data_IF_466221915074
#
_entry.id   IF_466221915074
#
_cell.length_a   1.000
_cell.length_b   1.000
_cell.length_c   1.000
_cell.angle_alpha   90.00
_cell.angle_beta   90.00
_cell.angle_gamma   90.00
#
_symmetry.space_group_name_H-M   'P 1'
#
loop_
_entity.id
_entity.type
_entity.pdbx_description
1 polymer ?
#
# COMPACT_ATOMS: atom_id res chain seq x y z
N UNK A 1 15.64 -40.52 7.41
CA UNK A 1 14.83 -38.74 7.23
C UNK A 1 15.41 -39.13 6.33
N UNK A 2 14.49 -38.45 5.05
CA UNK A 2 14.54 -37.63 3.60
C UNK A 2 16.03 -36.48 4.06
N UNK A 3 16.45 -35.74 3.35
CA UNK A 3 17.45 -34.42 3.46
C UNK A 3 16.39 -33.65 2.56
N UNK A 4 16.03 -31.97 3.52
CA UNK A 4 15.35 -31.39 2.27
C UNK A 4 16.60 -30.17 1.75
N UNK A 5 16.75 -30.72 1.35
CA UNK A 5 17.94 -30.34 0.22
C UNK A 5 17.66 -30.90 -1.11
N UNK A 6 18.29 -29.49 -1.92
CA UNK A 6 18.27 -29.38 -3.61
C UNK A 6 19.22 -30.20 -3.52
N UNK A 7 20.22 -30.94 -5.29
CA UNK A 7 20.98 -31.38 -5.72
C UNK A 7 21.23 -30.23 -7.07
N UNK A 8 21.72 -29.31 -6.81
CA UNK A 8 21.86 -28.28 -8.58
C UNK A 8 23.32 -29.13 -8.68
N UNK A 9 23.48 -29.30 -10.01
CA UNK A 9 24.42 -29.59 -11.14
C UNK A 9 24.83 -28.66 -12.31
N UNK A 10 25.93 -28.32 -12.11
CA UNK A 10 26.38 -26.82 -12.88
C UNK A 10 26.99 -27.77 -14.36
N UNK A 11 25.96 -27.80 -15.26
CA UNK A 11 26.46 -28.50 -16.41
C UNK A 11 27.81 -27.89 -16.97
N UNK A 12 28.55 -26.29 -16.62
CA UNK A 12 29.65 -25.98 -17.19
C UNK A 12 31.04 -26.53 -16.23
N UNK A 13 30.42 -27.20 -15.03
CA UNK A 13 31.69 -27.40 -14.81
C UNK A 13 31.20 -28.84 -13.80
N UNK A 14 30.43 -29.71 -14.57
CA UNK A 14 30.17 -31.14 -14.14
C UNK A 14 30.10 -30.85 -12.58
N UNK A 15 29.93 -29.98 -11.59
CA UNK A 15 29.97 -29.97 -10.23
C UNK A 15 28.79 -30.16 -9.93
N UNK A 16 28.18 -30.83 -8.72
CA UNK A 16 27.04 -31.17 -7.76
C UNK A 16 27.00 -30.20 -6.97
N UNK A 17 26.16 -29.61 -6.34
CA UNK A 17 26.32 -28.49 -5.26
C UNK A 17 24.54 -28.92 -4.54
N UNK A 18 24.98 -29.34 -2.29
CA UNK A 18 23.74 -29.24 -1.87
C UNK A 18 23.48 -28.36 -1.36
N UNK A 19 22.31 -28.17 -1.50
CA UNK A 19 21.31 -26.34 -1.08
C UNK A 19 20.29 -26.58 -0.44
N UNK A 20 20.22 -26.61 0.97
CA UNK A 20 19.54 -26.56 2.18
C UNK A 20 17.86 -26.37 1.35
N UNK A 21 16.88 -26.69 1.37
CA UNK A 21 15.63 -26.14 1.88
C UNK A 21 14.78 -25.85 3.09
N UNK A 22 14.59 -24.59 3.59
CA UNK A 22 14.29 -23.90 4.81
C UNK A 22 12.53 -24.41 4.55
N UNK A 23 12.30 -24.36 5.83
CA UNK A 23 11.09 -24.34 6.56
C UNK A 23 10.06 -23.28 5.78
N UNK A 24 8.90 -23.54 4.59
CA UNK A 24 8.35 -22.87 4.08
C UNK A 24 8.63 -22.73 2.50
N UNK A 25 9.55 -23.93 2.05
CA UNK A 25 9.70 -24.16 0.67
C UNK A 25 10.46 -23.10 0.03
N UNK A 26 11.91 -22.56 1.04
CA UNK A 26 12.54 -21.34 1.03
C UNK A 26 13.99 -21.93 0.69
N UNK A 27 14.94 -21.44 -0.63
CA UNK A 27 15.75 -21.75 -0.27
C UNK A 27 16.98 -20.33 -0.57
N UNK A 28 18.26 -19.96 0.11
CA UNK A 28 19.09 -18.70 0.53
C UNK A 28 19.51 -18.51 -1.05
N UNK A 29 19.05 -17.64 -1.55
CA UNK A 29 19.98 -16.98 -2.65
C UNK A 29 21.46 -17.04 -2.47
N UNK A 30 21.95 -16.89 -1.44
CA UNK A 30 23.22 -16.91 -1.33
C UNK A 30 23.77 -18.00 -1.65
N UNK A 31 23.51 -19.24 -1.67
CA UNK A 31 23.79 -20.44 -1.86
C UNK A 31 24.27 -20.81 -3.07
N UNK A 32 23.42 -19.80 -4.34
CA UNK A 32 24.06 -19.76 -5.60
C UNK A 32 25.31 -18.96 -5.95
N UNK A 33 25.94 -18.63 -5.25
CA UNK A 33 27.32 -17.88 -5.23
C UNK A 33 28.16 -19.16 -4.92
N UNK A 34 27.97 -19.58 -4.77
CA UNK A 34 28.95 -20.83 -4.52
C UNK A 34 29.05 -21.72 -5.89
N UNK A 35 28.19 -21.64 -6.72
CA UNK A 35 28.16 -22.36 -7.96
C UNK A 35 28.85 -21.18 -8.94
N UNK A 36 30.15 -21.80 -9.29
CA UNK A 36 31.17 -20.67 -9.81
C UNK A 36 31.76 -21.94 -10.98
N UNK A 37 32.17 -21.19 -12.05
CA UNK A 37 33.21 -21.74 -13.03
C UNK A 37 34.69 -21.45 -12.81
N UNK A 38 35.19 -20.62 -12.16
CA UNK A 38 36.23 -20.35 -11.40
C UNK A 38 36.94 -19.49 -10.27
N UNK A 39 38.26 -19.51 -9.97
CA UNK A 39 38.52 -18.83 -9.07
C UNK A 39 38.10 -16.97 -8.64
N UNK A 40 38.03 -16.68 -10.07
CA UNK A 40 37.50 -15.36 -10.56
C UNK A 40 35.75 -14.45 -10.67
N UNK A 41 35.49 -15.89 -11.08
CA UNK A 41 33.96 -16.15 -11.21
C UNK A 41 33.07 -15.34 -9.65
N UNK A 42 32.36 -14.69 -9.80
CA UNK A 42 31.53 -14.38 -8.57
C UNK A 42 30.63 -15.13 -8.32
N UNK A 43 30.38 -16.53 -9.37
CA UNK A 43 29.15 -16.73 -9.01
C UNK A 43 27.79 -16.43 -9.19
N UNK A 44 26.73 -17.34 -9.01
CA UNK A 44 25.29 -17.49 -9.46
C UNK A 44 24.94 -16.17 -8.99
N UNK A 45 24.01 -15.31 -9.66
CA UNK A 45 22.86 -14.71 -9.02
C UNK A 45 21.35 -14.71 -9.31
N UNK A 46 20.72 -15.02 -8.57
CA UNK A 46 19.22 -14.62 -9.03
C UNK A 46 18.36 -13.14 -9.62
N UNK A 47 18.36 -13.50 -10.77
CA UNK A 47 17.31 -12.23 -11.51
C UNK A 47 15.50 -12.49 -11.34
N UNK A 48 15.23 -11.67 -10.50
CA UNK A 48 14.04 -11.28 -10.59
C UNK A 48 13.62 -9.79 -10.13
N UNK A 49 13.60 -8.95 -11.18
CA UNK A 49 13.53 -8.09 -11.23
C UNK A 49 12.30 -7.39 -9.94
N UNK A 50 10.98 -7.88 -10.38
CA UNK A 50 9.85 -7.52 -9.73
C UNK A 50 9.52 -8.48 -8.14
N UNK A 51 10.06 -9.24 -7.89
CA UNK A 51 9.98 -10.09 -6.76
C UNK A 51 8.69 -11.02 -7.08
N UNK A 52 8.89 -11.57 -7.96
CA UNK A 52 7.57 -12.40 -8.63
C UNK A 52 7.59 -14.01 -7.40
N UNK A 53 8.62 -14.41 -7.32
CA UNK A 53 9.24 -15.16 -6.99
C UNK A 53 10.56 -15.00 -5.62
N UNK A 54 10.35 -13.95 -5.13
CA UNK A 54 11.65 -13.78 -4.30
C UNK A 54 11.01 -13.19 -2.80
N UNK A 55 10.88 -13.74 -2.04
CA UNK A 55 10.95 -13.54 -0.28
C UNK A 55 11.93 -12.61 0.10
N UNK A 56 11.59 -11.61 0.59
CA UNK A 56 12.46 -10.33 1.21
C UNK A 56 12.24 -10.06 2.38
N UNK A 57 11.71 -10.80 3.27
CA UNK A 57 11.85 -10.98 4.55
C UNK A 57 11.03 -11.93 5.46
N UNK A 58 10.87 -11.86 6.75
CA UNK A 58 10.15 -13.04 7.16
C UNK A 58 9.39 -12.04 8.20
N UNK A 59 7.81 -12.50 8.07
CA UNK A 59 6.83 -11.20 8.56
C UNK A 59 5.99 -12.26 9.24
N UNK A 60 5.25 -11.77 10.97
CA UNK A 60 4.21 -12.32 11.17
C UNK A 60 3.37 -11.85 11.31
N UNK A 61 3.06 -10.25 10.34
CA UNK A 61 1.87 -9.38 10.27
C UNK A 61 0.80 -10.12 9.54
N UNK A 62 1.06 -10.57 8.10
CA UNK A 62 -0.16 -10.80 7.23
C UNK A 62 0.30 -12.14 6.57
N UNK A 63 -0.96 -13.14 6.49
CA UNK A 63 -0.60 -13.82 6.06
C UNK A 63 -1.86 -13.70 5.11
N UNK A 64 -1.17 -14.32 3.05
CA UNK A 64 -2.05 -14.21 2.03
C UNK A 64 -2.20 -15.55 1.38
N UNK A 65 -3.30 -16.54 1.38
CA UNK A 65 -2.93 -17.63 0.56
C UNK A 65 -4.17 -17.18 -0.79
N UNK A 66 -3.15 -16.56 -1.55
CA UNK A 66 -4.25 -15.85 -2.76
C UNK A 66 -4.90 -16.97 -3.84
N UNK A 67 -4.41 -18.12 -3.50
CA UNK A 67 -5.12 -19.42 -4.56
C UNK A 67 -6.63 -19.55 -3.53
N UNK A 68 -6.33 -19.61 -2.58
CA UNK A 68 -7.81 -19.90 -1.33
C UNK A 68 -8.75 -18.70 -0.73
N UNK A 69 -8.11 -17.31 -1.72
CA UNK A 69 -8.67 -16.12 -1.13
C UNK A 69 -8.49 -15.77 0.25
N UNK A 70 -7.88 -16.27 0.55
CA UNK A 70 -7.37 -15.83 2.30
C UNK A 70 -6.67 -14.98 2.74
N UNK A 71 -7.40 -14.30 3.48
CA UNK A 71 -6.28 -13.09 4.03
C UNK A 71 -6.35 -12.74 5.65
N UNK A 72 -5.11 -12.85 6.51
CA UNK A 72 -5.25 -12.72 8.13
C UNK A 72 -4.20 -11.84 8.25
N UNK A 73 -5.00 -11.24 9.19
CA UNK A 73 -4.14 -10.37 9.91
C UNK A 73 -3.54 -10.84 11.53
N UNK A 74 -2.64 -11.32 11.45
CA UNK A 74 -2.01 -12.09 13.21
C UNK A 74 -2.74 -13.36 13.19
N UNK A 75 -3.17 -13.90 11.85
CA UNK A 75 -3.56 -15.00 12.10
C UNK A 75 -5.31 -15.20 12.17
N UNK A 76 -5.78 -13.46 12.30
CA UNK A 76 -7.08 -13.44 12.32
C UNK A 76 -7.89 -13.45 10.95
N UNK A 77 -8.83 -13.94 10.80
CA UNK A 77 -9.62 -13.38 9.42
C UNK A 77 -10.11 -12.35 9.69
N UNK A 78 -9.98 -12.02 8.20
CA UNK A 78 -10.21 -10.90 7.70
C UNK A 78 -11.98 -9.96 7.59
N UNK A 79 -12.91 -11.10 7.85
CA UNK A 79 -14.09 -11.36 7.58
C UNK A 79 -14.59 -11.25 9.32
N UNK A 80 -13.71 -11.71 9.97
CA UNK A 80 -13.78 -11.94 11.47
C UNK A 80 -14.07 -10.59 12.02
N UNK A 81 -12.63 -9.93 11.37
CA UNK A 81 -11.64 -8.58 12.22
C UNK A 81 -13.09 -7.06 11.39
N UNK A 82 -13.59 -7.38 10.09
CA UNK A 82 -14.46 -6.25 9.58
C UNK A 82 -15.51 -6.43 10.08
N UNK A 83 -16.22 -7.62 11.07
CA UNK A 83 -17.19 -8.13 11.52
C UNK A 83 -17.38 -7.50 13.18
N UNK A 84 -16.68 -7.74 13.56
CA UNK A 84 -16.45 -7.63 14.99
C UNK A 84 -15.81 -6.71 15.42
N UNK A 85 -14.39 -5.92 14.69
CA UNK A 85 -13.52 -5.01 15.06
C UNK A 85 -13.73 -3.43 15.20
N UNK A 86 -13.20 -2.61 15.35
CA UNK A 86 -13.05 -1.45 15.05
C UNK A 86 -11.42 -1.15 14.51
N UNK A 87 -11.14 0.11 13.77
CA UNK A 87 -9.82 -0.04 12.86
C UNK A 87 -8.77 0.37 14.20
N UNK A 88 -8.88 0.92 15.13
CA UNK A 88 -7.92 1.06 16.36
C UNK A 88 -7.45 -0.20 16.75
N UNK A 89 -8.79 -1.17 16.82
CA UNK A 89 -8.34 -2.43 17.56
C UNK A 89 -7.68 -3.25 16.63
N UNK A 90 -7.51 -3.21 15.56
CA UNK A 90 -7.22 -4.17 14.30
C UNK A 90 -5.66 -3.09 14.14
N UNK A 91 -5.87 -2.12 14.56
CA UNK A 91 -4.26 -1.21 14.42
C UNK A 91 -3.69 -1.63 15.69
N UNK A 92 -3.80 -1.94 16.97
CA UNK A 92 -3.04 -2.32 18.43
C UNK A 92 -3.27 -4.03 17.56
N UNK A 93 -4.16 -4.49 17.12
CA UNK A 93 -3.60 -6.08 16.66
C UNK A 93 -2.44 -6.40 15.72
N UNK A 94 -2.34 -5.51 14.56
CA UNK A 94 -1.40 -5.11 13.45
C UNK A 94 0.59 -4.88 14.66
N UNK A 95 0.21 -4.29 15.24
CA UNK A 95 1.22 -3.41 16.09
C UNK A 95 1.99 -4.17 17.20
N UNK A 96 0.90 -5.02 17.74
CA UNK A 96 0.85 -5.70 19.11
C UNK A 96 1.49 -7.17 18.88
N UNK A 97 0.37 -7.60 17.79
CA UNK A 97 0.22 -9.37 17.37
C UNK A 97 -0.89 -9.67 18.38
N UNK A 98 -1.26 -9.02 19.22
CA UNK A 98 -2.48 -9.72 19.58
C UNK A 98 -3.81 -9.02 20.00
N UNK A 99 -4.74 -9.19 20.48
CA UNK A 99 -5.96 -8.23 20.43
C UNK A 99 -6.20 -7.67 21.66
N UNK A 100 -6.39 -6.61 21.86
CA UNK A 100 -6.65 -5.86 23.55
C UNK A 100 -7.28 -6.24 24.52
N UNK A 101 -7.12 -6.62 25.24
CA UNK A 101 -8.48 -6.35 26.37
C UNK A 101 -9.32 -5.09 26.56
N UNK A 102 -10.05 -4.90 27.19
CA UNK A 102 -10.99 -3.54 27.20
C UNK A 102 -9.53 -2.41 28.08
N UNK A 103 -8.87 -3.14 29.01
CA UNK A 103 -7.80 -1.97 29.67
C UNK A 103 -6.98 -1.43 28.52
N UNK A 104 -6.24 -2.64 27.82
CA UNK A 104 -5.20 -1.99 26.62
C UNK A 104 -5.88 -1.33 25.86
N UNK A 105 -6.76 -1.95 25.20
CA UNK A 105 -7.89 -1.02 24.22
C UNK A 105 -7.86 0.63 24.61
N UNK A 106 -8.81 0.80 25.86
CA UNK A 106 -8.83 1.89 26.34
C UNK A 106 -7.26 2.96 26.54
N UNK A 107 -6.51 2.42 26.79
CA UNK A 107 -5.27 2.92 27.18
C UNK A 107 -4.25 3.22 25.30
N UNK A 108 -4.65 2.32 24.77
CA UNK A 108 -4.28 2.57 23.73
C UNK A 108 -4.90 3.91 22.81
N UNK A 109 -6.12 3.63 22.64
CA UNK A 109 -7.36 4.42 22.22
C UNK A 109 -7.02 5.92 22.52
N UNK A 110 -6.61 6.21 24.06
CA UNK A 110 -6.58 7.42 24.63
C UNK A 110 -5.19 7.84 24.31
N UNK A 111 -4.43 6.98 23.62
CA UNK A 111 -2.74 7.31 23.72
C UNK A 111 -2.93 8.05 22.35
N UNK A 112 -3.29 7.50 20.81
CA UNK A 112 -3.88 7.60 19.52
C UNK A 112 -4.06 9.08 19.97
N UNK A 113 -5.34 9.51 20.38
CA UNK A 113 -6.33 10.81 20.64
C UNK A 113 -5.39 11.44 20.75
N UNK A 114 -4.63 11.53 21.89
CA UNK A 114 -3.51 12.38 22.36
C UNK A 114 -2.43 12.41 21.54
N UNK A 115 -2.62 11.95 20.27
CA UNK A 115 -1.09 12.25 19.51
C UNK A 115 -2.09 12.59 17.94
N UNK A 116 -3.24 13.56 18.10
CA UNK A 116 -3.98 13.67 16.89
C UNK A 116 -3.36 15.00 16.43
N UNK A 117 -3.26 16.11 17.08
CA UNK A 117 -2.79 17.71 16.87
C UNK A 117 -1.24 17.32 15.92
N UNK A 118 -0.97 18.20 14.98
CA UNK A 118 0.31 18.26 14.37
C UNK A 118 0.87 20.02 14.97
N UNK A 119 2.08 20.36 14.73
CA UNK A 119 2.59 21.36 15.20
C UNK A 119 1.79 22.57 14.21
N UNK A 120 1.46 23.76 14.74
CA UNK A 120 1.41 24.73 14.04
C UNK A 120 2.21 25.22 12.37
N UNK A 121 3.42 25.19 12.48
CA UNK A 121 4.46 25.01 11.49
C UNK A 121 3.83 24.48 9.89
N UNK A 122 2.97 22.67 10.44
CA UNK A 122 3.02 22.29 9.53
C UNK A 122 1.72 22.79 8.50
N UNK A 123 0.83 23.36 9.15
CA UNK A 123 -0.31 24.65 8.43
C UNK A 123 0.49 25.17 7.09
N UNK A 124 1.36 25.90 7.82
CA UNK A 124 1.92 26.92 7.26
C UNK A 124 2.55 26.39 6.16
N UNK A 125 3.34 25.60 5.90
CA UNK A 125 3.76 24.78 5.25
C UNK A 125 2.82 23.72 4.08
N UNK A 126 1.54 23.43 4.30
CA UNK A 126 0.90 23.34 4.31
C UNK A 126 0.41 24.36 2.97
N UNK A 127 0.18 25.54 3.49
CA UNK A 127 -0.47 26.79 3.08
C UNK A 127 0.65 27.09 1.48
N UNK A 128 1.43 26.35 1.64
CA UNK A 128 3.00 26.63 0.44
C UNK A 128 2.29 25.74 -0.69
N UNK A 129 1.55 24.82 -0.83
CA UNK A 129 1.21 24.32 -1.74
C UNK A 129 0.25 24.65 -2.50
N UNK A 130 0.41 24.71 -3.76
CA UNK A 130 -0.87 25.19 -4.57
C UNK A 130 -2.16 24.66 -4.36
N UNK A 131 -3.46 25.43 -4.92
CA UNK A 131 -4.92 25.34 -4.55
C UNK A 131 -5.52 24.06 -5.21
N UNK A 132 -4.85 23.58 -6.71
CA UNK A 132 -5.01 22.37 -6.93
C UNK A 132 -3.97 21.50 -6.88
N UNK A 133 -3.12 21.32 -5.77
CA UNK A 133 -2.19 20.41 -5.27
C UNK A 133 -2.79 18.89 -5.40
N UNK A 134 -2.51 17.67 -5.49
CA UNK A 134 -3.05 16.70 -5.26
C UNK A 134 -3.18 15.71 -3.63
N UNK A 135 -4.08 15.46 -3.01
CA UNK A 135 -4.02 15.70 -1.50
C UNK A 135 -2.71 14.35 -1.32
N UNK A 136 -2.44 13.55 -2.27
CA UNK A 136 -1.27 12.50 -2.04
C UNK A 136 -0.42 12.99 -1.74
N UNK A 137 0.47 13.92 -3.39
CA UNK A 137 1.72 14.95 -2.71
C UNK A 137 1.43 15.71 -1.77
N UNK A 138 0.35 16.60 -1.07
CA UNK A 138 1.05 16.94 0.16
C UNK A 138 0.77 16.55 1.21
N UNK A 139 0.28 14.88 1.03
CA UNK A 139 0.57 14.07 2.39
C UNK A 139 1.90 13.42 2.27
N UNK A 140 2.66 13.25 1.11
CA UNK A 140 3.94 12.72 1.00
C UNK A 140 4.39 14.06 1.35
N UNK A 141 4.82 15.51 1.22
CA UNK A 141 5.27 16.39 1.58
C UNK A 141 5.78 16.57 3.27
N UNK A 142 4.18 16.44 3.51
CA UNK A 142 4.04 17.11 5.51
C UNK A 142 4.28 15.61 6.24
N UNK A 143 4.04 14.21 5.97
CA UNK A 143 4.76 12.98 6.42
C UNK A 143 6.27 13.39 6.46
N UNK A 144 6.97 14.04 5.74
CA UNK A 144 8.45 14.00 5.38
C UNK A 144 8.95 15.20 6.31
N UNK A 145 8.24 16.29 6.43
CA UNK A 145 8.64 17.13 7.16
C UNK A 145 8.27 16.97 8.46
N UNK A 146 7.13 16.23 8.83
CA UNK A 146 7.06 15.52 10.24
C UNK A 146 8.58 15.11 11.08
N UNK A 147 9.47 14.69 10.41
CA UNK A 147 11.03 14.20 10.91
C UNK A 147 11.43 15.38 11.51
N UNK A 148 11.28 16.68 10.76
CA UNK A 148 12.32 17.69 11.60
C UNK A 148 11.38 18.33 13.02
N UNK A 149 10.40 17.84 13.01
CA UNK A 149 9.61 18.05 14.28
C UNK A 149 9.78 16.88 15.58
N UNK A 150 10.40 16.28 15.17
CA UNK A 150 10.64 14.76 16.58
C UNK A 150 11.78 14.15 16.02
N UNK A 151 13.04 15.35 16.72
CA UNK A 151 13.93 14.87 16.44
C UNK A 151 14.66 13.64 16.62
N UNK A 152 13.41 13.08 18.16
CA UNK A 152 14.13 11.94 19.11
C UNK A 152 13.87 10.77 18.17
N UNK A 153 12.95 10.49 17.24
CA UNK A 153 12.67 9.74 15.88
C UNK A 153 13.66 9.02 15.60
N UNK A 154 14.69 9.46 15.14
CA UNK A 154 16.18 8.93 14.99
C UNK A 154 16.76 7.75 15.78
N UNK A 155 16.68 7.74 17.18
CA UNK A 155 16.04 6.96 17.97
C UNK A 155 15.64 5.43 17.33
N UNK A 156 16.11 5.12 16.61
CA UNK A 156 14.75 3.75 15.79
C UNK A 156 15.61 2.32 16.46
N UNK A 157 16.56 2.51 17.24
CA UNK A 157 16.65 1.25 18.17
C UNK A 157 16.23 1.44 19.36
N UNK A 158 15.81 2.50 19.80
CA UNK A 158 14.91 2.61 21.05
C UNK A 158 13.57 2.30 20.96
N UNK A 159 12.81 1.36 21.87
CA UNK A 159 11.75 0.59 22.10
C UNK A 159 10.81 1.37 22.58
N UNK A 160 10.45 2.97 23.34
CA UNK A 160 10.19 3.20 23.93
C UNK A 160 9.60 4.50 22.51
N UNK A 161 10.87 5.15 21.93
CA UNK A 161 10.79 6.14 20.91
C UNK A 161 9.88 4.86 19.59
N UNK A 162 10.33 3.92 19.49
CA UNK A 162 9.70 3.27 18.28
C UNK A 162 8.19 3.11 18.39
N UNK A 163 7.54 2.68 19.84
CA UNK A 163 6.52 2.77 20.15
C UNK A 163 5.60 4.18 20.14
N UNK A 164 6.61 5.55 20.50
CA UNK A 164 6.03 7.10 20.33
C UNK A 164 5.56 7.23 19.44
N UNK A 165 6.69 7.16 18.21
CA UNK A 165 6.28 7.73 16.70
C UNK A 165 5.05 6.55 15.65
N UNK A 166 4.82 5.47 16.11
CA UNK A 166 3.94 4.99 15.65
C UNK A 166 2.46 4.91 15.73
N UNK A 167 2.73 5.39 17.56
CA UNK A 167 1.36 6.49 17.84
C UNK A 167 1.16 7.49 17.99
N UNK A 168 1.88 8.19 17.36
CA UNK A 168 2.07 9.66 16.40
C UNK A 168 2.24 9.51 14.88
N UNK A 169 2.16 8.65 14.50
CA UNK A 169 2.22 8.34 13.17
C UNK A 169 0.35 7.71 12.80
N UNK A 170 0.05 6.88 13.32
CA UNK A 170 -1.46 6.78 13.70
C UNK A 170 -2.34 7.35 13.78
N UNK A 171 -1.81 8.35 14.88
CA UNK A 171 -3.09 9.73 15.20
C UNK A 171 -3.08 10.64 14.39
N UNK A 172 -1.77 11.20 13.53
CA UNK A 172 -1.54 12.38 13.06
C UNK A 172 -1.86 12.22 11.83
N UNK A 173 -1.77 10.97 10.94
CA UNK A 173 -2.22 11.08 9.45
C UNK A 173 -3.46 11.53 9.08
N UNK A 174 -4.68 11.15 9.79
CA UNK A 174 -6.37 11.68 9.43
C UNK A 174 -6.27 13.16 9.55
N UNK A 175 -5.57 13.60 10.69
CA UNK A 175 -5.31 15.36 10.30
C UNK A 175 -4.25 15.96 9.51
N UNK A 176 -3.03 15.35 8.72
CA UNK A 176 -2.95 15.75 7.65
C UNK A 176 -3.63 15.24 6.48
N UNK A 177 -4.07 14.47 6.45
CA UNK A 177 -5.29 14.32 4.91
C UNK A 177 -6.38 14.96 5.06
N UNK A 178 -7.06 15.14 6.57
CA UNK A 178 -8.25 16.30 6.03
C UNK A 178 -7.24 17.96 6.36
N UNK A 179 -6.30 18.37 6.80
CA UNK A 179 -6.14 19.71 6.01
C UNK A 179 -5.49 19.80 4.56
N UNK A 180 -4.95 18.99 3.96
CA UNK A 180 -5.11 18.73 2.53
C UNK A 180 -6.47 18.33 1.69
N UNK A 181 -7.41 17.31 2.08
CA UNK A 181 -8.29 17.93 1.41
C UNK A 181 -9.41 19.25 1.79
N UNK A 182 -9.31 20.13 2.71
CA UNK A 182 -10.09 21.03 3.42
C UNK A 182 -8.70 22.44 2.40
N UNK A 183 -7.71 22.41 2.04
CA UNK A 183 -6.57 22.84 1.54
C UNK A 183 -7.16 23.20 0.40
N UNK A 184 -7.56 22.23 -0.65
CA UNK A 184 -7.80 21.47 -1.84
C UNK A 184 -9.32 22.40 -2.68
N UNK A 185 -9.94 22.57 -0.99
CA UNK A 185 -11.83 23.45 -1.25
C UNK A 185 -11.26 24.27 -0.81
N UNK A 186 -10.19 25.31 -0.41
CA UNK A 186 -10.17 26.64 0.30
C UNK A 186 -11.16 26.65 1.55
N UNK A 187 -11.41 25.62 2.21
CA UNK A 187 -11.79 25.51 3.42
C UNK A 187 -11.23 26.04 4.95
N UNK A 188 -11.46 26.57 6.02
CA UNK A 188 -10.77 26.22 6.68
C UNK A 188 -10.30 24.65 7.17
N UNK A 189 -9.07 25.20 8.02
CA UNK A 189 -8.70 23.96 9.05
C UNK A 189 -9.65 23.87 9.86
N UNK A 190 -9.66 22.31 9.99
CA UNK A 190 -11.06 22.05 11.28
C UNK A 190 -10.00 20.89 12.47
N UNK A 191 -9.68 21.54 13.62
CA UNK A 191 -8.60 20.34 14.22
C UNK A 191 -9.27 19.32 14.80
N UNK A 192 -8.35 18.25 15.13
CA UNK A 192 -9.59 17.06 15.93
C UNK A 192 -10.40 17.13 16.90
N UNK A 193 -11.58 16.39 16.92
CA UNK A 193 -12.17 16.35 18.27
C UNK A 193 -12.19 15.18 18.83
N UNK A 194 -11.33 14.77 19.82
CA UNK A 194 -11.11 13.97 20.52
C UNK A 194 -12.18 13.22 21.35
N UNK A 195 -13.55 13.51 21.81
CA UNK A 195 -14.37 12.86 22.11
C UNK A 195 -15.21 12.10 20.88
N UNK A 196 -15.02 12.28 19.60
CA UNK A 196 -15.35 11.07 18.82
C UNK A 196 -14.06 10.22 18.39
N UNK A 197 -15.27 9.04 17.86
CA UNK A 197 -14.06 7.38 17.40
C UNK A 197 -12.99 8.16 16.50
N UNK A 198 -12.09 7.16 15.80
CA UNK A 198 -11.04 7.30 15.23
C UNK A 198 -11.28 7.54 13.95
N UNK A 199 -12.60 7.20 12.90
CA UNK A 199 -13.10 7.42 11.70
C UNK A 199 -14.30 8.38 12.08
N UNK A 200 -15.10 8.75 13.12
CA UNK A 200 -15.30 9.83 13.13
C UNK A 200 -14.87 10.98 13.84
N UNK A 201 -14.00 10.95 13.79
CA UNK A 201 -13.33 12.42 14.10
C UNK A 201 -12.24 12.89 12.96
N UNK A 202 -11.94 11.44 12.06
CA UNK A 202 -12.00 12.05 10.49
C UNK A 202 -13.05 12.78 9.71
N UNK A 203 -14.21 12.32 9.71
CA UNK A 203 -15.00 12.71 8.90
C UNK A 203 -15.96 14.11 9.65
N UNK A 204 -16.07 14.49 10.94
CA UNK A 204 -15.75 15.58 11.36
C UNK A 204 -14.72 16.96 10.49
N UNK A 205 -13.19 16.32 10.75
CA UNK A 205 -12.81 17.74 10.38
C UNK A 205 -12.73 17.46 8.80
N UNK A 206 -12.77 17.15 8.35
CA UNK A 206 -13.46 17.10 6.70
C UNK A 206 -14.76 17.73 6.17
N UNK A 207 -15.68 17.53 7.14
CA UNK A 207 -17.31 18.01 6.31
C UNK A 207 -17.74 19.25 7.47
N UNK A 208 -17.24 19.11 8.62
CA UNK A 208 -17.84 20.13 9.98
C UNK A 208 -17.27 21.48 9.06
N UNK A 209 -18.47 22.21 9.10
CA UNK A 209 -18.30 23.72 8.51
C UNK A 209 -18.56 24.46 10.02
N UNK A 210 -19.77 24.71 10.03
CA UNK A 210 -19.89 25.96 11.10
C UNK A 210 -20.84 24.92 12.71
N UNK A 211 -21.02 24.34 12.54
CA UNK A 211 -21.78 23.33 13.26
C UNK A 211 -21.07 23.45 14.14
N UNK A 212 -21.33 23.36 15.42
CA UNK A 212 -20.62 23.52 16.96
C UNK A 212 -21.03 22.63 17.38
N UNK A 213 -21.79 21.12 17.43
CA UNK A 213 -21.79 19.87 17.26
C UNK A 213 -21.88 18.61 16.27
N UNK A 214 -20.89 18.86 15.48
CA UNK A 214 -20.99 17.93 14.24
C UNK A 214 -20.52 16.52 15.08
N UNK A 215 -21.82 15.55 14.38
CA UNK A 215 -22.34 14.19 14.77
C UNK A 215 -22.06 13.73 13.67
N UNK A 216 -20.41 12.85 12.96
CA UNK A 216 -20.60 12.18 11.94
C UNK A 216 -21.65 11.02 11.85
N UNK A 217 -22.42 10.35 10.53
CA UNK A 217 -23.35 9.91 10.09
C UNK A 217 -23.33 8.23 10.94
N UNK A 218 -23.61 7.67 11.25
CA UNK A 218 -22.80 6.20 12.00
C UNK A 218 -22.92 5.30 11.02
N UNK A 219 -23.63 5.40 10.25
CA UNK A 219 -23.58 3.98 8.73
C UNK A 219 -21.88 4.35 8.25
N UNK A 220 -22.26 5.98 7.89
CA UNK A 220 -20.81 6.47 7.23
C UNK A 220 -19.68 6.15 8.36
N UNK A 221 -19.59 5.86 9.06
CA UNK A 221 -18.81 6.51 10.36
C UNK A 221 -18.37 5.01 10.47
N UNK A 222 -19.15 3.86 10.28
CA UNK A 222 -18.74 2.48 10.86
C UNK A 222 -18.16 2.22 8.59
N UNK A 223 -18.79 2.44 7.65
CA UNK A 223 -18.24 1.81 6.04
C UNK A 223 -17.02 2.10 6.12
N UNK A 224 -16.26 3.43 6.71
CA UNK A 224 -15.09 3.63 7.12
C UNK A 224 -14.38 3.00 7.52
N UNK A 225 -14.68 2.87 8.81
CA UNK A 225 -13.75 2.14 9.74
C UNK A 225 -13.74 0.62 9.47
N UNK A 226 -14.56 -0.05 8.58
CA UNK A 226 -14.49 -1.28 8.09
C UNK A 226 -13.44 -0.79 6.08
N UNK A 227 -13.58 -0.44 5.77
CA UNK A 227 -12.89 0.10 4.82
C UNK A 227 -11.37 0.05 5.43
N UNK A 228 -11.05 0.95 6.42
CA UNK A 228 -10.10 1.17 6.92
C UNK A 228 -9.35 -0.26 7.57
N UNK A 229 -10.00 -1.13 8.12
CA UNK A 229 -9.95 -2.25 8.25
C UNK A 229 -9.29 -3.01 7.14
N UNK A 230 -9.66 -3.09 6.40
CA UNK A 230 -9.67 -4.05 4.93
C UNK A 230 -8.22 -3.24 4.69
N UNK A 231 -8.01 -2.28 4.90
CA UNK A 231 -6.80 -1.36 3.84
C UNK A 231 -5.10 -1.64 5.02
N UNK A 232 -5.80 -1.62 6.21
CA UNK A 232 -4.47 -1.54 7.50
C UNK A 232 -3.06 -2.32 6.65
N UNK A 233 -3.27 -3.68 6.51
CA UNK A 233 -2.43 -4.73 6.09
C UNK A 233 -2.34 -4.92 4.75
N UNK A 234 -0.99 -5.38 3.71
CA UNK A 234 -1.49 -6.60 2.83
C UNK A 234 -0.21 -7.11 2.43
N UNK A 235 0.96 -7.59 3.65
CA UNK A 235 2.25 -8.37 3.27
C UNK A 235 3.01 -7.20 2.57
N UNK A 236 4.05 -8.14 1.43
CA UNK A 236 4.79 -7.01 1.10
C UNK A 236 4.69 -6.43 -0.01
N UNK A 237 3.50 -5.39 -0.59
CA UNK A 237 2.76 -4.61 -1.44
C UNK A 237 3.83 -3.59 -1.73
N UNK A 238 3.97 -3.05 -2.56
CA UNK A 238 5.11 -1.81 -3.45
C UNK A 238 5.19 -0.97 -2.26
N UNK A 239 4.17 -0.67 -1.22
CA UNK A 239 4.63 0.51 -0.39
C UNK A 239 5.08 0.04 0.50
N UNK A 240 5.20 -1.09 1.32
CA UNK A 240 5.23 -1.96 2.27
C UNK A 240 6.78 -2.26 1.87
N UNK A 241 6.98 -2.45 0.91
CA UNK A 241 8.74 -3.10 0.45
C UNK A 241 9.39 -1.61 0.25
N UNK A 242 9.07 -0.18 -0.07
CA UNK A 242 9.71 1.04 -0.25
C UNK A 242 9.97 0.88 1.31
N UNK A 243 8.95 0.97 1.91
CA UNK A 243 9.18 1.55 3.55
C UNK A 243 10.36 0.88 4.32
N UNK A 244 10.41 -0.74 3.65
CA UNK A 244 11.61 -1.43 4.62
C UNK A 244 12.98 -1.34 3.70
N UNK A 245 13.14 -0.85 2.55
CA UNK A 245 14.19 -0.49 1.60
C UNK A 245 14.48 1.05 2.11
N UNK A 246 13.92 1.67 2.33
CA UNK A 246 14.24 3.19 3.18
C UNK A 246 14.53 2.95 4.54
N UNK A 247 13.67 2.19 5.21
CA UNK A 247 13.79 2.16 6.57
C UNK A 247 14.99 0.70 6.95
N UNK A 248 16.03 0.44 6.16
CA UNK A 248 17.06 -0.38 6.26
C UNK A 248 18.23 0.55 6.38
N UNK A 249 17.86 1.84 5.68
CA UNK A 249 19.36 2.79 6.59
C UNK A 249 18.95 3.14 7.46
N UNK A 250 18.04 2.64 8.29
CA UNK A 250 18.18 3.39 9.77
C UNK A 250 17.47 4.46 9.99
N UNK A 251 17.12 5.26 8.49
CA UNK A 251 16.25 6.90 8.47
C UNK A 251 15.53 6.32 9.87
N UNK A 252 14.86 7.91 10.60
CA UNK A 252 13.41 7.96 11.07
C UNK A 252 12.12 7.47 10.36
N UNK A 253 11.19 6.85 10.67
CA UNK A 253 10.33 6.28 10.52
C UNK A 253 9.40 7.31 9.70
N UNK A 254 9.43 8.50 9.76
CA UNK A 254 8.37 9.88 8.86
C UNK A 254 8.91 9.32 7.80
N UNK A 255 10.21 9.76 7.39
CA UNK A 255 10.82 9.44 6.65
C UNK A 255 10.92 7.93 5.76
N UNK A 256 10.38 7.02 6.15
CA UNK A 256 10.46 5.87 5.77
C UNK A 256 8.86 5.81 5.42
N UNK A 257 7.87 5.78 6.09
CA UNK A 257 6.71 6.31 5.83
C UNK A 257 6.29 7.78 4.80
N UNK A 258 6.98 8.35 4.59
CA UNK A 258 6.87 9.56 3.37
C UNK A 258 6.95 8.82 1.98
N UNK A 259 8.09 7.46 2.17
CA UNK A 259 8.66 7.02 1.16
C UNK A 259 7.27 5.91 0.64
N UNK A 260 6.74 5.15 1.13
CA UNK A 260 5.95 4.35 1.28
C UNK A 260 4.44 5.01 1.06
N UNK A 261 4.22 6.01 1.63
CA UNK A 261 2.89 6.93 0.72
C UNK A 261 3.66 7.40 -0.57
N UNK A 262 4.42 7.47 -1.30
CA UNK A 262 5.03 8.30 -2.38
C UNK A 262 5.07 6.88 -3.54
N UNK A 263 5.44 5.66 -2.99
CA UNK A 263 5.03 4.51 -3.64
C UNK A 263 3.64 3.79 -3.51
N UNK A 264 2.86 4.35 -2.73
CA UNK A 264 1.17 4.33 -2.55
C UNK A 264 0.81 4.89 -3.56
N UNK A 265 1.02 6.27 -3.87
CA UNK A 265 0.59 7.57 -5.10
C UNK A 265 0.78 7.14 -6.56
N UNK A 266 1.73 5.62 -6.55
CA UNK A 266 1.34 5.23 -7.99
C UNK A 266 0.26 4.61 -8.36
N UNK A 267 -0.09 5.10 -10.34
CA UNK A 267 -1.04 4.55 -10.46
C UNK A 267 -1.23 3.07 -10.53
N UNK A 268 -0.02 2.69 -10.66
CA UNK A 268 -0.01 0.69 -10.30
C UNK A 268 -0.61 -0.03 -9.35
N UNK A 269 -0.70 1.06 -7.90
CA UNK A 269 -0.42 1.02 -6.73
C UNK A 269 -2.02 1.85 -5.85
N UNK A 270 -2.02 2.76 -5.07
CA UNK A 270 -3.01 2.89 -4.69
C UNK A 270 -3.73 3.74 -5.36
N UNK A 271 -3.36 4.60 -6.84
CA UNK A 271 -3.82 5.22 -7.53
C UNK A 271 -5.08 4.38 -8.38
N UNK A 272 -4.58 3.18 -8.46
CA UNK A 272 -5.87 1.82 -9.11
C UNK A 272 -7.51 2.23 -8.60
N UNK A 273 -7.66 2.80 -7.51
CA UNK A 273 -9.01 2.87 -6.90
C UNK A 273 -9.30 4.22 -7.52
N UNK A 274 -8.65 5.35 -8.06
CA UNK A 274 -8.81 6.24 -8.94
C UNK A 274 -9.40 5.96 -10.67
N UNK A 275 -8.67 4.94 -11.03
CA UNK A 275 -8.58 4.26 -12.04
C UNK A 275 -9.79 3.64 -12.38
N UNK A 276 -10.21 2.77 -11.19
CA UNK A 276 -11.52 2.28 -11.66
C UNK A 276 -12.83 3.23 -12.00
N UNK A 277 -12.87 4.32 -11.11
CA UNK A 277 -13.94 5.66 -11.46
C UNK A 277 -13.90 6.41 -12.41
N UNK A 278 -12.78 6.79 -13.25
CA UNK A 278 -12.09 6.98 -14.42
C UNK A 278 -12.81 6.23 -15.77
N UNK A 279 -12.86 4.79 -15.36
CA UNK A 279 -12.91 4.13 -16.45
C UNK A 279 -14.53 3.53 -16.34
N UNK A 280 -15.22 3.70 -15.31
CA UNK A 280 -16.89 3.81 -15.20
C UNK A 280 -17.09 4.82 -15.46
N UNK A 281 -16.84 6.36 -15.61
CA UNK A 281 -17.44 7.24 -16.06
C UNK A 281 -16.87 7.11 -17.94
N UNK A 282 -15.90 6.77 -18.32
CA UNK A 282 -15.79 6.47 -19.05
C UNK A 282 -17.15 5.62 -19.97
N UNK A 283 -16.98 4.36 -19.79
CA UNK A 283 -18.19 3.82 -19.77
C UNK A 283 -19.74 4.33 -19.95
N UNK A 284 -19.64 5.03 -18.75
CA UNK A 284 -21.31 6.12 -18.62
C UNK A 284 -22.60 5.55 -18.55
N UNK A 285 -22.60 4.10 -19.12
CA UNK A 285 -23.63 3.31 -18.96
C UNK A 285 -23.95 1.91 -19.29
N UNK A 286 -24.33 1.16 -17.97
CA UNK A 286 -23.95 -0.42 -18.18
C UNK A 286 -24.90 -1.05 -19.46
N UNK A 287 -25.30 -0.21 -20.61
CA UNK A 287 -25.77 -0.32 -22.09
C UNK A 287 -24.08 -0.43 -22.93
N UNK A 288 -23.25 0.09 -22.60
CA UNK A 288 -21.98 0.58 -23.27
C UNK A 288 -20.94 -0.55 -22.54
N UNK A 289 -21.44 -1.66 -21.58
CA UNK A 289 -20.32 -2.54 -20.74
C UNK A 289 -19.91 -3.61 -21.94
N UNK A 290 -21.45 -3.95 -22.61
CA UNK A 290 -20.19 -5.11 -23.92
C UNK A 290 -18.99 -4.87 -24.63
N UNK A 291 -19.90 -3.21 -25.02
CA UNK A 291 -18.36 -3.10 -26.08
C UNK A 291 -17.20 -2.31 -25.39
N UNK A 292 -17.04 -1.85 -23.81
CA UNK A 292 -15.98 -1.97 -23.27
C UNK A 292 -15.31 -2.80 -23.89
N UNK A 293 -16.06 -4.23 -22.85
CA UNK A 293 -15.30 -5.61 -22.71
C UNK A 293 -15.15 -6.11 -23.98
N UNK A 294 -15.65 -5.85 -25.09
CA UNK A 294 -14.86 -6.46 -26.59
C UNK A 294 -13.38 -5.49 -26.65
N UNK A 295 -13.63 -4.24 -26.26
CA UNK A 295 -12.33 -3.83 -26.40
C UNK A 295 -11.15 -3.93 -25.72
N UNK A 296 -11.55 -4.42 -24.56
CA UNK A 296 -10.47 -5.15 -23.30
C UNK A 296 -10.17 -6.89 -23.59
N UNK A 297 -10.79 -7.44 -24.42
CA UNK A 297 -10.51 -8.58 -25.04
C UNK A 297 -9.66 -8.28 -26.74
N UNK A 298 -9.77 -7.19 -27.14
CA UNK A 298 -8.73 -6.73 -28.40
C UNK A 298 -7.57 -6.19 -27.44
N UNK A 299 -7.38 -6.01 -26.15
CA UNK A 299 -6.10 -4.90 -25.97
C UNK A 299 -6.02 -3.90 -26.19
N UNK A 300 -7.49 -3.32 -26.43
CA UNK A 300 -7.60 -1.71 -26.87
C UNK A 300 -7.67 -0.81 -25.66
N UNK A 301 -8.44 -1.56 -24.70
CA UNK A 301 -8.78 -1.34 -23.29
C UNK A 301 -8.43 -1.37 -22.33
N UNK A 302 -8.18 -1.24 -21.34
CA UNK A 302 -7.92 -1.36 -19.69
C UNK A 302 -9.31 -2.14 -18.82
N UNK A 303 -9.05 -2.72 -18.12
CA UNK A 303 -10.15 -3.44 -17.52
C UNK A 303 -9.76 -3.03 -15.74
N UNK A 304 -10.12 -1.82 -15.14
CA UNK A 304 -9.48 -1.55 -13.77
C UNK A 304 -10.39 -2.34 -12.41
N UNK A 305 -10.07 -2.93 -11.54
CA UNK A 305 -10.18 -3.76 -10.57
C UNK A 305 -10.64 -4.96 -10.67
N UNK A 306 -10.13 -5.40 -11.46
CA UNK A 306 -10.25 -6.79 -11.78
C UNK A 306 -8.63 -7.58 -11.90
N UNK A 307 -8.60 -8.70 -11.40
CA UNK A 307 -7.44 -9.58 -11.30
C UNK A 307 -6.33 -8.99 -9.78
N UNK A 308 -5.88 -9.83 -9.81
CA UNK A 308 -4.59 -9.43 -8.41
C UNK A 308 -3.46 -10.29 -8.57
N UNK A 309 -2.47 -8.91 -8.29
CA UNK A 309 -1.08 -10.24 -8.39
C UNK A 309 -0.97 -11.47 -7.25
N UNK A 310 -1.32 -11.58 -6.44
CA UNK A 310 -1.57 -12.00 -5.36
C UNK A 310 -3.19 -13.07 -5.34
N UNK A 311 -3.77 -12.57 -5.34
CA UNK A 311 -5.25 -13.78 -5.65
C UNK A 311 -5.23 -13.93 -6.76
N UNK A 312 -5.48 -15.48 -7.19
CA UNK A 312 -5.79 -16.46 -7.94
C UNK A 312 -7.16 -16.49 -8.05
N UNK A 313 -7.85 -16.32 -7.16
CA UNK A 313 -10.02 -16.07 -7.05
C UNK A 313 -10.24 -14.95 -6.29
N UNK A 314 -11.01 -15.02 -5.96
CA UNK A 314 -12.18 -13.85 -5.45
C UNK A 314 -11.35 -13.21 -4.27
N UNK A 315 -10.81 -11.83 -4.60
CA UNK A 315 -10.87 -10.91 -3.24
C UNK A 315 -11.45 -11.51 -2.17
N UNK A 316 -11.01 -11.70 -0.88
CA UNK A 316 -11.83 -11.61 0.29
C UNK A 316 -12.59 -10.27 0.38
N UNK A 317 -11.85 -9.56 0.42
CA UNK A 317 -12.21 -7.99 0.94
C UNK A 317 -13.59 -7.51 -0.32
N UNK A 318 -13.30 -7.69 -1.17
CA UNK A 318 -14.20 -7.21 -2.42
C UNK A 318 -15.85 -7.49 -2.51
N UNK A 319 -15.59 -8.46 -1.45
CA UNK A 319 -17.28 -9.21 -0.92
C UNK A 319 -17.72 -8.44 0.02
N UNK A 320 -16.75 -8.03 1.47
CA UNK A 320 -17.15 -7.16 2.02
C UNK A 320 -17.54 -5.65 1.73
N UNK A 321 -16.36 -5.19 1.11
CA UNK A 321 -16.95 -3.38 0.30
C UNK A 321 -17.95 -3.08 -0.34
N UNK A 322 -18.48 -4.17 -1.42
CA UNK A 322 -20.01 -4.58 -1.76
C UNK A 322 -20.95 -4.29 -0.62
N UNK A 323 -20.84 -5.18 0.19
CA UNK A 323 -22.02 -5.10 1.12
C UNK A 323 -22.14 -3.47 1.78
N UNK A 324 -20.99 -3.40 1.91
CA UNK A 324 -20.29 -1.53 2.85
C UNK A 324 -21.21 -1.21 1.84
N UNK A 325 -21.09 -0.52 0.32
CA UNK A 325 -21.75 -0.07 -0.68
C UNK A 325 -22.97 0.40 -0.22
N UNK A 326 -23.65 -0.74 -0.21
CA UNK A 326 -25.35 -1.12 -0.43
C UNK A 326 -25.92 0.06 1.15
N UNK A 327 -25.40 -0.39 2.01
CA UNK A 327 -25.13 -0.17 3.44
C UNK A 327 -25.12 2.04 3.29
N UNK A 328 -23.90 2.23 2.67
CA UNK A 328 -23.70 3.57 2.56
C UNK A 328 -25.56 4.18 1.37
N UNK A 329 -25.33 2.92 0.44
CA UNK A 329 -26.67 3.73 -0.51
C UNK A 329 -27.82 4.42 0.34
N UNK A 330 -27.89 3.47 1.33
CA UNK A 330 -29.31 3.58 1.83
C UNK A 330 -29.26 4.91 2.31
N UNK A 331 -28.34 5.43 2.57
CA UNK A 331 -28.47 6.98 3.46
C UNK A 331 -27.64 7.77 2.78
N UNK A 332 -26.97 7.43 1.82
CA UNK A 332 -26.77 8.93 1.20
C UNK A 332 -27.00 8.71 -0.32
N UNK A 333 -28.04 7.94 -1.10
CA UNK A 333 -28.55 7.83 -2.16
C UNK A 333 -27.72 6.92 -3.12
N UNK A 334 -28.20 6.52 -4.30
CA UNK A 334 -27.50 4.98 -4.93
C UNK A 334 -26.47 5.92 -5.66
N UNK A 335 -25.26 5.50 -5.78
CA UNK A 335 -24.66 5.94 -7.10
C UNK A 335 -25.03 5.19 -8.24
N UNK A 336 -24.75 5.96 -9.47
CA UNK A 336 -24.88 5.47 -10.71
C UNK A 336 -24.15 4.59 -11.39
N UNK A 337 -22.56 4.41 -10.40
CA UNK A 337 -22.02 4.02 -11.57
C UNK A 337 -21.84 2.81 -11.03
N UNK A 338 -22.58 2.41 -9.69
CA UNK A 338 -22.81 0.65 -9.09
C UNK A 338 -23.57 0.25 -10.31
N UNK A 339 -24.36 0.80 -11.16
CA UNK A 339 -25.32 0.00 -11.81
C UNK A 339 -23.82 -0.65 -13.23
N UNK A 340 -23.18 0.30 -13.28
CA UNK A 340 -21.81 -0.40 -14.43
C UNK A 340 -21.07 -1.04 -13.57
N UNK A 341 -21.18 -1.02 -12.63
CA UNK A 341 -20.32 -2.03 -11.78
C UNK A 341 -20.71 -3.22 -11.88
N UNK A 342 -21.97 -3.43 -11.33
CA UNK A 342 -22.18 -4.62 -11.45
C UNK A 342 -22.61 -5.74 -12.76
N UNK A 343 -22.74 -4.83 -13.73
CA UNK A 343 -22.40 -5.38 -15.06
C UNK A 343 -21.57 -6.22 -15.49
N UNK A 344 -20.33 -4.92 -15.03
CA UNK A 344 -18.77 -5.41 -15.65
C UNK A 344 -18.77 -6.79 -14.98
N UNK A 345 -18.84 -6.70 -13.56
CA UNK A 345 -18.81 -7.97 -12.80
C UNK A 345 -19.66 -9.05 -13.24
N UNK A 346 -20.67 -8.96 -13.45
CA UNK A 346 -21.69 -10.28 -14.68
C UNK A 346 -21.11 -10.63 -14.90
N UNK A 347 -20.70 -10.10 -16.14
CA UNK A 347 -20.12 -10.60 -17.17
C UNK A 347 -18.81 -10.64 -17.29
N UNK A 348 -17.75 -10.11 -16.59
CA UNK A 348 -16.48 -10.56 -16.36
C UNK A 348 -16.47 -12.43 -15.31
N UNK A 349 -17.40 -12.42 -14.82
CA UNK A 349 -17.83 -13.84 -13.76
C UNK A 349 -18.38 -14.69 -14.69
N UNK A 350 -19.06 -14.37 -15.94
CA UNK A 350 -19.91 -15.37 -16.67
C UNK A 350 -18.78 -15.54 -17.65
N UNK A 351 -18.08 -14.68 -18.24
CA UNK A 351 -17.02 -14.79 -20.05
C UNK A 351 -15.94 -15.69 -19.66
N UNK A 352 -15.50 -16.71 -20.52
CA UNK A 352 -14.39 -17.60 -20.37
C UNK A 352 -12.86 -16.77 -20.39
N UNK A 353 -13.09 -15.49 -20.89
CA UNK A 353 -11.51 -15.06 -21.04
C UNK A 353 -11.73 -14.13 -20.11
N UNK A 354 -12.83 -13.58 -18.84
CA UNK A 354 -12.03 -13.54 -17.75
C UNK A 354 -11.70 -14.64 -16.69
N UNK A 355 -12.66 -15.77 -16.69
CA UNK A 355 -12.84 -16.66 -16.05
C UNK A 355 -11.27 -17.64 -16.13
N UNK A 356 -10.93 -17.61 -17.07
CA UNK A 356 -9.97 -18.66 -17.71
C UNK A 356 -8.51 -17.90 -17.30
N UNK A 357 -8.81 -16.69 -17.08
CA UNK A 357 -7.23 -15.64 -16.59
C UNK A 357 -7.49 -15.36 -15.15
N UNK A 358 -8.57 -16.04 -14.10
CA UNK A 358 -8.63 -15.43 -12.87
C UNK A 358 -8.64 -13.83 -12.77
N UNK A 359 -9.55 -13.09 -13.77
CA UNK A 359 -9.64 -11.76 -13.81
C UNK A 359 -10.92 -11.79 -12.68
N UNK A 360 -11.22 -11.83 -11.22
CA UNK A 360 -11.83 -11.29 -10.06
C UNK A 360 -11.86 -9.66 -10.15
N UNK A 361 -13.33 -9.32 -9.57
CA UNK A 361 -12.68 -8.01 -8.60
C UNK A 361 -12.13 -7.95 -7.55
N UNK A 362 -10.79 -6.63 -7.31
CA UNK A 362 -10.45 -6.91 -6.36
C UNK A 362 -11.29 -5.84 -5.61
N UNK A 363 -10.12 -5.40 -4.34
CA UNK A 363 -10.97 -4.50 -3.25
C UNK A 363 -11.02 -3.51 -3.91
N UNK A 364 -10.31 -2.98 -4.90
CA UNK A 364 -10.68 -1.31 -5.44
C UNK A 364 -11.46 -1.00 -6.50
N UNK A 365 -12.00 -2.21 -6.79
CA UNK A 365 -13.42 -2.53 -7.93
C UNK A 365 -14.63 -1.48 -7.29
N UNK A 366 -15.13 -1.99 -5.55
CA UNK A 366 -16.11 -1.24 -5.37
C UNK A 366 -15.91 0.21 -4.11
N UNK A 367 -14.82 0.01 -3.23
CA UNK A 367 -14.25 1.37 -2.91
C UNK A 367 -13.91 2.40 -3.01
N UNK A 368 -13.73 2.71 -4.62
CA UNK A 368 -13.84 3.91 -5.00
C UNK A 368 -15.63 4.44 -5.30
N UNK A 369 -16.49 3.57 -5.71
CA UNK A 369 -17.99 3.98 -5.58
C UNK A 369 -18.37 4.10 -4.54
N UNK A 370 -18.18 3.27 -3.37
CA UNK A 370 -18.40 3.69 -2.14
C UNK A 370 -17.92 4.87 -1.47
N UNK A 371 -17.00 5.66 -1.64
CA UNK A 371 -16.06 6.53 -0.85
C UNK A 371 -17.02 7.76 -2.12
N UNK A 372 -16.94 7.25 -3.05
CA UNK A 372 -17.73 8.67 -3.74
C UNK A 372 -19.07 9.00 -3.69
N UNK A 373 -19.94 7.82 -3.05
CA UNK A 373 -21.15 7.95 -2.59
C UNK A 373 -21.33 8.83 -0.83
N UNK A 374 -20.17 8.39 -0.60
CA UNK A 374 -19.72 8.67 0.83
C UNK A 374 -19.65 10.60 0.67
N UNK A 375 -19.63 11.07 -0.53
CA UNK A 375 -19.11 12.65 -0.93
C UNK A 375 -17.79 13.08 -1.00
N UNK A 376 -16.49 11.98 -0.72
CA UNK A 376 -15.19 12.20 -1.31
C UNK A 376 -14.88 12.41 -2.28
N UNK A 377 -14.27 13.05 -2.98
CA UNK A 377 -13.25 13.44 -4.25
C UNK A 377 -12.54 11.97 -4.52
N UNK A 378 -12.12 11.81 -5.43
CA UNK A 378 -11.28 10.65 -6.46
C UNK A 378 -9.77 11.05 -5.80
N UNK A 379 -9.49 12.20 -6.16
CA UNK A 379 -7.73 12.52 -5.38
C UNK A 379 -8.18 11.96 -3.55
N UNK A 380 -8.79 12.06 -3.25
CA UNK A 380 -8.78 11.37 -1.69
C UNK A 380 -8.50 10.01 -1.60
N UNK A 381 -8.80 9.48 -2.84
CA UNK A 381 -8.69 7.90 -2.43
C UNK A 381 -7.44 7.06 -1.74
N UNK A 382 -6.79 7.47 -2.75
CA UNK A 382 -5.04 7.02 -2.32
C UNK A 382 -5.14 7.30 -0.85
N UNK A 383 -5.16 8.33 -0.26
CA UNK A 383 -5.33 9.31 0.98
C UNK A 383 -5.60 8.60 1.79
N UNK A 384 -7.51 8.04 1.32
CA UNK A 384 -7.73 7.31 2.46
C UNK A 384 -7.44 5.81 2.89
N UNK A 385 -6.74 5.59 1.47
CA UNK A 385 -5.87 4.07 1.63
C UNK A 385 -4.45 4.16 2.47
N UNK A 386 -3.57 5.28 2.36
CA UNK A 386 -2.59 5.74 3.07
C UNK A 386 -3.07 5.88 5.11
N UNK A 387 -3.91 5.81 5.38
CA UNK A 387 -4.08 6.54 6.62
C UNK A 387 -4.20 5.16 7.25
N UNK A 388 -4.72 3.95 7.29
CA UNK A 388 -4.74 3.06 7.57
C UNK A 388 -3.87 2.12 7.56
N UNK A 389 -3.57 2.17 6.23
CA UNK A 389 -1.66 1.52 6.30
C UNK A 389 -0.97 1.41 7.16
N UNK A 390 -0.83 2.74 7.77
CA UNK A 390 -0.21 3.26 8.77
C UNK A 390 0.30 2.44 9.56
N UNK A 391 -1.02 1.56 9.96
CA UNK A 391 -0.54 0.50 11.22
C UNK A 391 0.27 -0.66 10.51
N UNK A 392 0.20 -1.16 9.49
CA UNK A 392 0.87 -2.19 8.72
C UNK A 392 2.34 -1.74 8.39
N UNK A 393 2.50 -0.59 7.95
CA UNK A 393 3.73 -0.14 7.68
C UNK A 393 4.66 0.14 9.14
N UNK A 394 4.09 0.40 9.96
CA UNK A 394 4.70 0.40 11.42
C UNK A 394 5.01 -1.06 12.10
N UNK A 395 3.89 -1.74 11.72
CA UNK A 395 4.48 -3.21 11.95
C UNK A 395 5.24 -3.83 10.87
N UNK A 396 5.36 -3.64 9.95
CA UNK A 396 6.56 -4.22 9.11
C UNK A 396 7.85 -3.25 9.27
N UNK A 397 8.01 -1.86 9.57
CA UNK A 397 8.79 -1.49 10.10
C UNK A 397 9.59 -2.28 11.45
N UNK A 398 8.82 -1.92 12.33
CA UNK A 398 8.92 -2.97 13.97
C UNK A 398 9.55 -4.14 14.17
N UNK A 399 9.56 -4.68 12.80
CA UNK A 399 9.42 -5.97 12.58
C UNK A 399 11.30 -5.89 12.02
N UNK A 400 11.23 -5.12 10.62
CA UNK A 400 12.49 -5.18 10.23
C UNK A 400 14.01 -4.54 10.94
N UNK A 401 13.53 -3.29 12.20
CA UNK A 401 14.40 -3.02 12.76
C UNK A 401 15.11 -4.13 13.61
N UNK A 402 13.87 -4.98 14.34
CA UNK A 402 14.69 -6.40 15.40
C UNK A 402 14.76 -7.24 14.21
N UNK A 403 14.49 -7.71 13.02
CA UNK A 403 15.07 -8.37 12.48
C UNK A 403 16.83 -8.38 12.23
N UNK A 404 17.57 -9.37 13.00
CA UNK A 404 19.15 -9.88 13.23
C UNK A 404 19.53 -10.16 11.58
N UNK A 405 19.08 -10.94 10.59
CA UNK A 405 18.66 -11.19 9.47
C UNK A 405 19.07 -9.71 8.74
N UNK A 406 18.43 -8.60 9.27
CA UNK A 406 18.08 -7.27 8.30
C UNK A 406 19.54 -6.86 7.82
N UNK A 407 19.28 -6.37 6.93
CA UNK A 407 21.06 -5.17 6.86
C UNK A 407 20.11 -4.43 5.50
N UNK A 408 21.42 -3.42 5.53
CA UNK A 408 20.62 -2.47 4.38
C UNK A 408 20.15 -2.85 2.99
N UNK A 409 19.02 -2.44 2.26
CA UNK A 409 18.67 -2.81 1.34
C UNK A 409 19.78 -2.56 -0.26
N UNK A 410 20.08 -3.18 -0.29
CA UNK A 410 21.20 -2.98 -1.70
C UNK A 410 21.38 -4.64 -2.74
N UNK A 411 20.14 -4.14 -3.91
CA UNK A 411 20.43 -5.19 -4.64
C UNK A 411 21.10 -5.40 -5.43
N UNK A 412 21.42 -6.17 -6.43
CA UNK A 412 23.03 -6.15 -7.33
C UNK A 412 21.84 -6.08 -8.12
N UNK A 413 22.90 -5.50 -9.58
CA UNK A 413 22.25 -5.38 -11.07
C UNK A 413 23.09 -6.22 -11.75
N UNK A 414 22.58 -6.13 -13.33
CA UNK A 414 22.84 -6.89 -13.81
C UNK A 414 23.66 -5.68 -15.00
N UNK A 415 25.34 -5.91 -15.29
CA UNK A 415 25.23 -4.16 -15.70
C UNK A 415 25.81 -4.52 -17.01
N UNK A 416 24.99 -3.78 -18.24
CA UNK A 416 24.93 -4.29 -19.94
C UNK A 416 25.84 -3.01 -20.70
N UNK A 417 25.83 -2.18 -19.82
CA UNK A 417 26.46 -1.32 -20.18
C UNK A 417 28.15 -1.27 -21.03
N UNK A 418 28.66 -0.28 -21.62
CA UNK A 418 30.29 -0.61 -22.20
C UNK A 418 31.02 -1.08 -20.48
N UNK A 419 32.15 -2.03 -20.77
CA UNK A 419 32.73 -2.80 -19.57
C UNK A 419 33.91 -1.63 -19.42
N UNK A 420 34.72 -0.91 -20.39
CA UNK A 420 35.31 0.13 -20.03
C UNK A 420 35.66 1.03 -21.21
N UNK A 421 35.34 2.21 -21.06
CA UNK A 421 35.45 3.07 -22.11
C UNK A 421 36.58 4.72 -21.77
N UNK A 422 37.48 4.69 -22.75
CA UNK A 422 38.56 5.90 -22.55
C UNK A 422 38.38 7.40 -22.27
N UNK A 423 38.90 7.83 -21.50
CA UNK A 423 38.02 9.65 -21.17
C UNK A 423 38.65 10.30 -22.33
N UNK A 424 38.07 11.15 -22.98
CA UNK A 424 38.48 12.10 -23.73
C UNK A 424 38.02 13.48 -23.36
N UNK A 425 38.90 14.11 -23.62
CA UNK A 425 38.85 15.96 -23.49
C UNK A 425 37.50 16.42 -24.22
N UNK A 426 36.87 17.42 -23.34
CA UNK A 426 35.70 17.83 -24.29
C UNK A 426 35.85 18.41 -25.75
N UNK A 427 37.31 19.21 -26.07
CA UNK A 427 37.71 19.84 -27.34
C UNK A 427 37.80 18.74 -28.14
N UNK A 428 38.18 17.42 -28.19
CA UNK A 428 38.28 16.26 -28.64
C UNK A 428 36.88 15.08 -28.55
N UNK A 429 35.91 15.40 -28.40
CA UNK A 429 34.77 14.84 -28.16
C UNK A 429 33.95 14.84 -29.77
N UNK A 430 33.50 13.93 -30.26
CA UNK A 430 32.77 13.73 -31.36
C UNK A 430 31.44 14.23 -30.68
N UNK A 431 30.25 14.85 -31.80
CA UNK A 431 29.19 15.08 -31.68
C UNK A 431 28.14 13.77 -31.30
N UNK A 432 27.88 13.96 -30.21
CA UNK A 432 26.85 12.45 -29.94
C UNK A 432 25.99 12.20 -30.96
N UNK A 433 25.91 11.17 -31.32
CA UNK A 433 25.48 10.64 -32.61
C UNK A 433 23.87 10.56 -31.89
N UNK A 434 23.23 10.89 -32.58
CA UNK A 434 21.72 10.69 -32.48
C UNK A 434 20.84 9.02 -32.04
N UNK A 435 22.16 8.72 -31.30
CA UNK A 435 21.67 7.34 -30.63
C UNK A 435 20.92 7.21 -29.21
N UNK A 436 21.04 8.33 -29.00
CA UNK A 436 20.41 8.50 -27.51
C UNK A 436 18.80 8.32 -27.44
N UNK A 437 18.40 8.40 -28.38
CA UNK A 437 16.48 7.70 -28.40
C UNK A 437 16.94 6.21 -28.83
N UNK A 438 18.21 5.41 -29.34
CA UNK A 438 18.21 3.86 -29.12
C UNK A 438 18.43 3.41 -28.08
N UNK A 439 19.10 3.84 -26.91
CA UNK A 439 19.14 3.16 -25.84
C UNK A 439 18.14 3.22 -24.90
N UNK A 440 17.13 3.71 -25.05
CA UNK A 440 16.02 3.95 -24.11
C UNK A 440 15.13 2.77 -24.86
N UNK A 441 14.99 2.03 -26.04
CA UNK A 441 14.33 1.13 -26.50
C UNK A 441 14.72 -0.50 -26.76
N UNK A 442 16.12 -0.53 -26.06
CA UNK A 442 16.65 -1.37 -25.91
C UNK A 442 16.51 -2.58 -24.06
N UNK A 443 15.77 -1.39 -23.48
CA UNK A 443 15.91 -2.15 -21.78
C UNK A 443 14.40 -2.96 -21.66
#
# INVERSE_FOLDING_TARGET
MAKDTLTITDNRTGKSYEVPVEAGGVIRAAALRDIKTGPDDFGLMSYDPAFTNTASCRSRVTFIDGDKGILRYRGFPIEDLAEHSNYLEVAYLIVKGELPDAKHYAAWEQNIKTHTMVHENIKKFMEGFRYDAHPMGMLVGTIGALSTFYPEAAQVNDLESRRLQTRRLIGKLPTLAAFAYRHTRGLPYVYPDNELSYTGNFLAMLFRMTETNYKPNPTLEKALDILFILHADHEQNCSTNAMRAVGSSQVDPYSAVAAATAALYGPLHGGANEAVIRMLIDIGSPKNVPDFIRGVKKGERRLMGFGHRVYKSYDPRAKIVKRIAYEVFDVMGRNPLIDISLELERIALEDDYFVSRRLYPNVDFYTGVTYQAMGLPMTMFPVLFAIPRTSGWMAQWAEMIRDSEQKIARPRQIYVGEVLRKWTPLSQREAPDQREDKVSDQI
#
